data_IF_925892002238
#
_entry.id   IF_925892002238
#
_cell.length_a   1.000
_cell.length_b   1.000
_cell.length_c   1.000
_cell.angle_alpha   90.00
_cell.angle_beta   90.00
_cell.angle_gamma   90.00
#
_symmetry.space_group_name_H-M   'P 1'
#
loop_
_entity.id
_entity.type
_entity.pdbx_description
1 polymer ?
#
# COMPACT_ATOMS: atom_id res chain seq x y z
N UNK A 1 -5.35 -6.96 -22.60
CA UNK A 1 -4.98 -6.59 -21.45
C UNK A 1 -4.52 -7.56 -20.29
N UNK A 2 -3.64 -8.14 -19.95
CA UNK A 2 -3.36 -9.06 -19.23
C UNK A 2 -2.95 -9.09 -17.61
N UNK A 3 -4.08 -9.44 -16.93
CA UNK A 3 -4.36 -8.77 -15.25
C UNK A 3 -3.43 -8.96 -14.19
N UNK A 4 -2.45 -9.96 -14.59
CA UNK A 4 -1.30 -10.12 -14.15
C UNK A 4 -0.11 -9.42 -14.45
N UNK A 5 0.08 -8.47 -15.10
CA UNK A 5 1.28 -7.49 -15.72
C UNK A 5 0.74 -6.52 -15.08
N UNK A 6 -1.11 -6.13 -14.86
CA UNK A 6 -1.13 -4.78 -13.76
C UNK A 6 -1.02 -4.67 -12.97
N UNK A 7 -1.20 -6.05 -12.23
CA UNK A 7 -0.71 -6.06 -11.03
C UNK A 7 0.49 -6.68 -10.52
N UNK A 8 1.89 -6.97 -11.80
CA UNK A 8 3.21 -6.88 -11.05
C UNK A 8 3.78 -5.64 -11.20
N UNK A 9 3.12 -4.73 -12.20
CA UNK A 9 3.56 -3.42 -12.38
C UNK A 9 3.43 -2.46 -11.17
N UNK A 10 1.92 -2.51 -10.76
CA UNK A 10 1.76 -1.58 -9.62
C UNK A 10 2.42 -1.99 -8.52
N UNK A 11 2.62 -3.39 -7.80
CA UNK A 11 3.71 -4.02 -7.16
C UNK A 11 5.23 -2.88 -7.12
N UNK A 12 5.66 -2.74 -8.37
CA UNK A 12 6.69 -2.81 -8.75
C UNK A 12 7.00 -0.93 -8.49
N UNK A 13 5.49 -0.48 -8.84
CA UNK A 13 5.60 1.01 -8.65
C UNK A 13 5.57 1.25 -7.01
N UNK A 14 4.62 0.56 -6.37
CA UNK A 14 4.90 0.89 -5.07
C UNK A 14 6.11 0.29 -4.48
N UNK A 15 6.94 -0.58 -5.06
CA UNK A 15 8.22 -1.28 -4.36
C UNK A 15 8.86 0.08 -4.60
N UNK A 16 9.16 0.77 -5.81
CA UNK A 16 9.70 2.11 -5.83
C UNK A 16 10.31 3.23 -4.65
N UNK A 17 8.60 3.49 -4.86
CA UNK A 17 8.06 4.43 -3.72
C UNK A 17 8.93 4.37 -2.26
N UNK A 18 8.95 3.05 -2.16
CA UNK A 18 9.32 2.12 -0.61
C UNK A 18 11.29 2.54 -0.79
N UNK A 19 11.53 2.11 -1.92
CA UNK A 19 13.26 2.65 -2.17
C UNK A 19 13.71 3.86 -2.34
N UNK A 20 12.97 4.55 -2.76
CA UNK A 20 13.42 6.30 -2.83
C UNK A 20 12.87 7.29 -1.64
N UNK A 21 12.74 6.42 -0.49
CA UNK A 21 12.52 6.92 0.88
C UNK A 21 13.34 6.09 1.96
N UNK A 22 14.19 5.17 1.22
CA UNK A 22 15.68 4.64 2.23
C UNK A 22 14.92 3.18 2.34
N UNK A 23 14.07 2.47 1.63
CA UNK A 23 13.69 1.21 2.70
C UNK A 23 13.84 0.32 1.70
N UNK A 24 14.67 -1.04 2.06
CA UNK A 24 15.06 -1.95 1.76
C UNK A 24 13.90 -2.88 1.31
N UNK A 25 13.55 -3.52 0.23
CA UNK A 25 12.82 -4.27 -0.35
C UNK A 25 12.61 -4.79 -0.75
N UNK A 26 12.21 -6.06 -0.67
CA UNK A 26 12.13 -7.01 -1.18
C UNK A 26 10.58 -8.06 -1.67
N UNK A 27 10.37 -7.99 -2.95
CA UNK A 27 9.50 -9.01 -3.56
C UNK A 27 9.05 -10.31 -3.06
N UNK A 28 8.04 -10.67 -2.78
CA UNK A 28 7.57 -12.30 -2.50
C UNK A 28 7.16 -12.21 -4.31
N UNK A 29 8.23 -12.85 -4.76
CA UNK A 29 8.57 -13.11 -6.12
C UNK A 29 7.29 -14.77 -6.03
N UNK A 30 6.02 -14.68 -6.45
CA UNK A 30 5.43 -16.46 -7.18
C UNK A 30 4.80 -16.84 -5.96
N UNK A 31 3.83 -16.22 -5.16
CA UNK A 31 2.77 -16.76 -4.16
C UNK A 31 2.90 -17.46 -3.48
N UNK A 32 3.94 -17.86 -2.87
CA UNK A 32 4.09 -18.59 -1.79
C UNK A 32 4.49 -17.49 -0.02
N UNK A 33 4.27 -16.18 -0.47
CA UNK A 33 4.41 -15.78 1.04
C UNK A 33 2.76 -15.01 0.84
N UNK A 34 2.94 -14.79 2.58
CA UNK A 34 1.46 -13.83 2.63
C UNK A 34 0.84 -12.82 2.34
N UNK A 35 2.14 -12.17 1.41
CA UNK A 35 1.90 -10.22 1.04
C UNK A 35 3.02 -10.08 0.04
N UNK A 36 2.19 -9.12 -0.71
CA UNK A 36 3.21 -9.00 -2.05
C UNK A 36 4.80 -8.43 -2.04
N UNK A 37 4.95 -7.80 -0.80
CA UNK A 37 6.23 -7.08 -0.60
C UNK A 37 6.66 -7.50 0.98
N UNK A 38 7.92 -7.61 0.86
CA UNK A 38 7.99 -7.36 2.32
C UNK A 38 9.11 -6.27 2.25
N UNK A 39 9.25 -5.39 3.09
CA UNK A 39 9.87 -4.13 3.67
C UNK A 39 10.38 -4.31 5.23
N UNK A 40 11.86 -4.14 4.71
CA UNK A 40 12.29 -3.78 6.08
C UNK A 40 12.37 -2.96 7.26
N UNK A 41 12.21 -3.29 8.67
CA UNK A 41 11.50 -2.46 9.56
C UNK A 41 10.35 -2.03 9.52
N UNK A 42 9.60 -2.19 8.59
CA UNK A 42 8.04 -1.87 8.62
C UNK A 42 7.34 -3.22 8.21
N UNK A 43 7.45 -4.15 7.93
CA UNK A 43 6.89 -5.58 7.71
C UNK A 43 6.18 -5.93 6.09
N UNK A 44 5.14 -6.85 6.06
CA UNK A 44 4.88 -7.35 4.99
C UNK A 44 3.56 -6.84 4.53
N UNK A 45 3.57 -6.10 3.24
CA UNK A 45 2.60 -5.14 2.63
C UNK A 45 2.31 -6.14 1.23
N UNK A 46 0.65 -5.75 1.13
CA UNK A 46 0.00 -6.13 0.19
C UNK A 46 -0.57 -5.30 -0.47
N UNK A 47 -0.27 -5.26 -2.06
CA UNK A 47 -0.73 -3.97 -3.22
C UNK A 47 -1.73 -5.13 -3.93
N UNK A 48 -2.87 -3.59 -3.39
CA UNK A 48 -3.89 -4.03 -4.70
C UNK A 48 -4.24 -3.23 -5.71
N UNK A 49 -4.12 -3.48 -6.83
CA UNK A 49 -4.84 -2.59 -8.05
C UNK A 49 -5.69 -2.33 -7.81
N UNK A 50 -7.25 -1.40 -8.21
CA UNK A 50 -8.10 -1.29 -8.30
C UNK A 50 -8.48 -0.49 -9.20
N UNK A 51 -9.61 -0.40 -10.31
CA UNK A 51 -10.04 0.79 -11.32
C UNK A 51 -10.58 1.81 -10.19
N UNK A 52 -11.63 1.46 -9.43
CA UNK A 52 -12.80 2.21 -8.45
C UNK A 52 -11.95 1.67 -7.71
N UNK A 53 -12.21 2.60 -6.50
CA UNK A 53 -12.09 2.66 -4.86
C UNK A 53 -13.27 4.09 -4.65
N UNK A 54 -14.37 3.89 -4.33
CA UNK A 54 -15.19 4.68 -4.16
C UNK A 54 -15.23 5.61 -2.81
N UNK A 55 -14.20 5.26 -1.90
CA UNK A 55 -13.90 5.05 -0.67
C UNK A 55 -12.68 6.58 -1.19
N UNK A 56 -12.38 7.10 -1.98
CA UNK A 56 -10.98 8.05 -2.11
C UNK A 56 -11.86 8.92 -2.04
N UNK A 57 -13.20 9.26 -2.59
CA UNK A 57 -14.09 9.97 -2.63
C UNK A 57 -14.60 10.96 -1.76
N UNK A 58 -14.66 9.83 -0.60
CA UNK A 58 -14.54 10.40 1.59
C UNK A 58 -13.05 11.13 1.80
N UNK A 59 -12.40 11.35 0.70
CA UNK A 59 -10.91 11.73 1.16
C UNK A 59 -10.60 13.09 0.35
N UNK A 60 -11.63 14.10 -0.23
CA UNK A 60 -11.37 14.98 -0.53
C UNK A 60 -11.28 15.80 0.26
N UNK A 61 -10.99 16.99 0.82
CA UNK A 61 -10.03 17.93 1.56
C UNK A 61 -9.34 17.13 2.81
N UNK A 62 -9.06 16.10 3.25
CA UNK A 62 -8.98 15.24 4.59
C UNK A 62 -7.57 14.83 3.87
N UNK A 63 -6.45 15.35 4.67
CA UNK A 63 -4.94 14.34 5.20
C UNK A 63 -5.42 13.13 5.40
N UNK A 64 -6.19 12.68 5.99
CA UNK A 64 -5.75 10.74 6.41
C UNK A 64 -7.77 10.52 6.75
N UNK A 65 -8.07 9.45 6.17
CA UNK A 65 -9.56 9.19 6.68
C UNK A 65 -9.50 7.22 7.28
N UNK A 66 -10.11 7.70 8.29
CA UNK A 66 -10.50 6.44 9.15
C UNK A 66 -11.54 6.08 8.73
N UNK A 67 -11.83 4.50 8.51
CA UNK A 67 -12.55 3.50 8.04
C UNK A 67 -13.14 2.79 9.13
N UNK A 68 -14.29 2.38 9.75
CA UNK A 68 -14.31 1.39 11.19
C UNK A 68 -15.88 0.95 9.97
N UNK A 69 -15.35 -1.03 9.91
CA UNK A 69 -16.43 -1.65 9.91
C UNK A 69 -17.25 -2.06 11.21
N UNK A 70 -18.57 -2.07 11.35
CA UNK A 70 -19.14 -2.47 12.92
C UNK A 70 -18.22 -3.82 13.02
N UNK A 71 -18.19 -3.36 14.70
CA UNK A 71 -17.66 -4.66 15.28
C UNK A 71 -16.17 -4.77 15.11
N UNK A 72 -15.31 -4.26 14.18
CA UNK A 72 -14.08 -4.22 13.38
C UNK A 72 -13.48 -3.27 13.93
N UNK A 73 -11.72 -3.37 14.55
CA UNK A 73 -10.98 -2.24 14.72
C UNK A 73 -11.12 -1.11 13.33
N UNK A 74 -11.15 0.15 13.91
CA UNK A 74 -10.89 1.24 12.74
C UNK A 74 -9.31 0.77 12.45
N UNK A 75 -9.38 1.39 11.28
CA UNK A 75 -8.16 1.51 9.90
C UNK A 75 -7.84 3.27 9.55
N UNK A 76 -6.79 3.37 9.35
CA UNK A 76 -6.17 4.57 9.31
C UNK A 76 -5.90 4.65 7.34
N UNK A 77 -6.72 5.29 6.93
CA UNK A 77 -6.15 4.71 4.92
C UNK A 77 -5.70 6.97 5.01
N UNK A 78 -4.10 6.69 3.88
CA UNK A 78 -3.64 7.98 3.90
C UNK A 78 -2.67 7.56 2.55
N UNK A 79 -2.22 8.92 2.12
CA UNK A 79 -1.01 8.48 0.63
C UNK A 79 0.17 8.05 1.51
N UNK A 80 0.64 6.57 0.38
CA UNK A 80 1.42 5.93 0.67
C UNK A 80 3.11 6.87 1.26
N UNK A 81 3.02 7.83 0.44
CA UNK A 81 4.27 9.08 0.64
C UNK A 81 4.55 9.48 2.12
N UNK A 82 2.89 10.20 2.53
CA UNK A 82 2.55 10.89 3.81
C UNK A 82 2.82 10.22 4.75
N UNK A 83 1.99 8.46 4.90
CA UNK A 83 2.65 7.63 5.69
C UNK A 83 4.47 7.51 6.16
N UNK A 84 4.97 6.73 4.90
CA UNK A 84 6.53 7.22 4.97
C UNK A 84 6.94 8.40 5.77
N UNK A 85 6.59 9.33 5.50
CA UNK A 85 7.30 10.50 5.86
C UNK A 85 7.25 10.65 7.20
N UNK A 86 5.82 10.27 8.40
CA UNK A 86 5.80 10.28 9.45
C UNK A 86 6.23 9.26 9.86
N UNK A 87 6.37 8.14 9.71
CA UNK A 87 7.54 7.28 10.39
C UNK A 87 8.93 7.02 9.69
N UNK A 88 9.47 7.74 8.70
CA UNK A 88 10.98 8.42 8.94
C UNK A 88 10.83 9.22 9.80
N UNK A 89 10.46 9.90 10.99
CA UNK A 89 10.97 11.50 11.66
C UNK A 89 11.46 9.74 12.93
#
# INVERSE_FOLDING_TARGET
>A
MNAKRKGSRVERQVKKIFEEFGYEVVRSAGSLGKADLEVKGIGSIQVKARKSFSILLMFDGAEKLVIKADRKEPYIVMPLSTYLKEISK
#
